data_IF_744472906728
#
_entry.id   IF_744472906728
#
_cell.length_a   1.000
_cell.length_b   1.000
_cell.length_c   1.000
_cell.angle_alpha   90.00
_cell.angle_beta   90.00
_cell.angle_gamma   90.00
#
_symmetry.space_group_name_H-M   'P 1'
#
loop_
_entity.id
_entity.type
_entity.pdbx_description
1 polymer ?
#
# COMPACT_ATOMS: atom_id res chain seq x y z
N UNK A 1 57.03 -35.37 7.52
CA UNK A 1 56.57 -34.94 8.89
C UNK A 1 56.33 -33.25 8.62
N UNK A 2 55.63 -32.18 9.07
CA UNK A 2 54.65 -32.45 9.05
C UNK A 2 53.52 -32.50 8.59
N UNK A 3 52.17 -31.99 8.92
CA UNK A 3 51.02 -32.52 9.76
C UNK A 3 49.76 -32.65 8.99
N UNK A 4 49.28 -33.27 8.90
CA UNK A 4 47.60 -33.47 8.95
C UNK A 4 46.58 -32.99 9.69
N UNK A 5 46.05 -31.83 9.53
CA UNK A 5 44.84 -31.29 10.32
C UNK A 5 43.49 -31.38 9.74
N UNK A 6 42.80 -32.50 9.86
CA UNK A 6 41.41 -33.21 9.78
C UNK A 6 40.63 -31.80 11.09
N UNK A 7 39.73 -31.16 10.47
CA UNK A 7 38.47 -30.95 11.11
C UNK A 7 37.02 -30.81 10.62
N UNK A 8 36.27 -31.66 10.71
CA UNK A 8 35.13 -31.40 10.39
C UNK A 8 34.26 -30.95 11.29
N UNK A 9 33.68 -30.01 11.13
CA UNK A 9 32.51 -29.09 12.13
C UNK A 9 31.07 -29.73 11.45
N UNK A 10 30.33 -30.71 12.27
CA UNK A 10 28.49 -30.22 12.18
C UNK A 10 28.28 -29.29 12.63
N UNK A 11 27.81 -28.84 12.31
CA UNK A 11 26.81 -27.72 12.57
C UNK A 11 25.58 -28.05 12.61
N UNK A 12 24.17 -28.22 13.40
CA UNK A 12 23.43 -28.45 13.33
C UNK A 12 22.26 -27.18 13.13
N UNK A 13 21.55 -27.87 11.73
CA UNK A 13 20.03 -27.02 11.27
C UNK A 13 19.20 -27.12 12.48
N UNK A 14 19.10 -25.38 13.29
CA UNK A 14 17.80 -25.52 13.88
C UNK A 14 16.78 -24.72 13.14
N UNK A 15 15.86 -24.99 13.41
CA UNK A 15 14.50 -24.95 12.33
C UNK A 15 14.21 -23.83 13.04
N UNK A 16 13.85 -22.68 12.49
CA UNK A 16 13.59 -21.35 12.99
C UNK A 16 11.80 -21.10 12.61
N UNK A 17 11.72 -21.34 13.66
CA UNK A 17 10.35 -21.02 14.42
C UNK A 17 9.73 -20.05 13.41
N UNK A 18 8.58 -20.03 12.84
CA UNK A 18 7.72 -18.96 11.90
C UNK A 18 7.21 -17.99 13.25
N UNK A 19 8.04 -17.23 13.69
CA UNK A 19 7.10 -15.94 14.23
C UNK A 19 6.01 -15.35 13.36
N UNK A 20 4.95 -15.83 14.11
CA UNK A 20 3.38 -15.47 13.07
C UNK A 20 3.72 -13.41 13.69
N UNK A 21 3.58 -12.48 13.31
CA UNK A 21 3.99 -11.21 13.66
C UNK A 21 2.22 -10.97 13.57
N UNK A 22 1.67 -10.39 14.33
CA UNK A 22 0.20 -10.21 14.33
C UNK A 22 0.51 -9.36 13.17
N UNK A 23 -1.18 -9.27 12.21
CA UNK A 23 -1.71 -8.04 11.54
C UNK A 23 -1.47 -7.21 12.60
N UNK A 24 -1.16 -5.71 12.40
CA UNK A 24 -1.89 -4.25 12.60
C UNK A 24 -3.49 -4.38 12.34
N UNK A 25 -4.09 -3.98 13.12
CA UNK A 25 -5.49 -3.34 13.11
C UNK A 25 -5.74 -2.48 11.91
N UNK A 26 -6.51 -2.70 11.17
CA UNK A 26 -6.77 -1.63 10.16
C UNK A 26 -7.18 -0.32 10.77
N UNK A 27 -6.92 0.58 10.58
CA UNK A 27 -7.09 1.79 10.86
C UNK A 27 -8.73 2.11 10.89
N UNK A 28 -8.92 3.16 11.49
CA UNK A 28 -10.42 3.55 11.97
C UNK A 28 -10.41 4.72 11.13
N UNK A 29 -11.37 4.48 9.89
CA UNK A 29 -11.76 5.64 9.08
C UNK A 29 -12.37 7.05 9.95
N UNK A 30 -11.41 8.06 9.43
CA UNK A 30 -11.69 8.93 9.99
C UNK A 30 -13.22 9.87 9.64
N UNK A 31 -14.18 9.68 9.85
CA UNK A 31 -15.32 9.95 10.03
C UNK A 31 -15.55 11.55 10.76
N UNK A 32 -15.21 12.44 10.03
CA UNK A 32 -15.59 14.19 10.36
C UNK A 32 -16.85 13.72 11.14
N UNK A 33 -16.69 14.46 12.42
CA UNK A 33 -18.01 14.69 13.06
C UNK A 33 -18.17 16.13 12.66
N UNK A 34 -20.23 15.87 12.60
CA UNK A 34 -20.63 17.01 12.31
C UNK A 34 -21.75 17.35 13.53
N UNK A 35 -21.49 18.00 14.12
CA UNK A 35 -22.34 18.95 15.10
C UNK A 35 -23.18 19.22 14.31
N UNK A 36 -24.88 18.73 14.43
CA UNK A 36 -25.86 19.65 14.30
C UNK A 36 -27.08 19.85 15.57
N UNK A 37 -27.43 21.00 15.85
CA UNK A 37 -28.71 21.42 16.64
C UNK A 37 -29.37 20.80 17.04
N UNK A 38 -29.91 20.96 18.05
CA UNK A 38 -31.02 21.17 19.27
C UNK A 38 -32.48 21.76 18.05
N UNK A 39 -33.46 20.67 17.77
CA UNK A 39 -34.80 21.47 17.63
C UNK A 39 -36.21 20.41 17.79
N UNK A 40 -36.87 21.02 18.71
CA UNK A 40 -38.00 20.31 19.71
C UNK A 40 -39.30 20.14 18.98
N UNK A 41 -39.94 19.32 18.11
CA UNK A 41 -41.46 19.09 18.76
C UNK A 41 -42.14 19.49 17.00
N UNK A 42 -43.51 18.68 17.03
CA UNK A 42 -44.26 18.93 16.41
C UNK A 42 -44.89 17.18 15.78
N UNK A 43 -46.13 16.88 15.56
CA UNK A 43 -46.49 15.61 15.25
C UNK A 43 -47.59 16.06 14.28
N UNK A 44 -47.68 15.38 12.60
CA UNK A 44 -49.35 14.88 12.12
C UNK A 44 -48.79 14.78 10.55
N UNK A 45 -49.36 13.12 10.84
CA UNK A 45 -49.60 12.52 9.66
C UNK A 45 -50.07 12.56 7.88
N UNK A 46 -48.99 11.72 7.62
CA UNK A 46 -49.88 10.87 6.42
C UNK A 46 -49.35 11.57 4.42
N UNK A 47 -48.72 10.73 3.60
CA UNK A 47 -49.77 10.16 2.69
C UNK A 47 -48.47 9.61 2.09
N UNK A 48 -48.79 8.19 1.64
CA UNK A 48 -48.59 7.49 -0.20
C UNK A 48 -47.23 7.67 -0.83
N UNK A 49 -46.91 6.06 -0.77
CA UNK A 49 -46.47 5.87 -1.96
C UNK A 49 -45.02 6.57 -3.05
N UNK A 50 -44.16 6.19 -3.08
CA UNK A 50 -43.46 4.63 -4.35
C UNK A 50 -42.16 5.02 -4.15
N UNK A 51 -41.92 3.21 -4.75
CA UNK A 51 -40.57 3.04 -5.03
C UNK A 51 -39.36 2.17 -4.12
N UNK A 52 -39.54 1.20 -3.42
CA UNK A 52 -38.30 0.95 -2.72
C UNK A 52 -37.29 0.56 -4.17
N UNK A 53 -36.83 1.28 -4.72
CA UNK A 53 -35.77 1.07 -5.84
C UNK A 53 -34.63 1.27 -4.89
N UNK A 54 -33.78 0.29 -3.86
CA UNK A 54 -32.66 -0.05 -3.70
C UNK A 54 -31.67 -0.21 -4.41
N UNK A 55 -31.15 0.15 -5.06
CA UNK A 55 -30.30 0.62 -6.41
C UNK A 55 -29.00 0.50 -5.28
N UNK A 56 -28.43 -0.83 -4.83
CA UNK A 56 -27.20 -1.03 -4.05
C UNK A 56 -25.67 -0.85 -5.28
N UNK A 57 -25.93 0.67 -5.93
CA UNK A 57 -24.68 0.74 -6.30
C UNK A 57 -23.53 0.65 -5.56
N UNK A 58 -22.69 -0.68 -5.57
CA UNK A 58 -21.92 -1.23 -4.94
C UNK A 58 -20.64 -0.53 -5.75
N UNK A 59 -20.32 0.76 -5.44
CA UNK A 59 -19.43 1.30 -6.43
C UNK A 59 -18.21 0.43 -5.20
N UNK A 60 -17.02 -0.10 -5.64
CA UNK A 60 -16.00 -0.48 -5.36
C UNK A 60 -14.94 0.82 -5.72
N UNK A 61 -15.18 1.87 -5.03
CA UNK A 61 -13.95 3.06 -5.51
C UNK A 61 -12.77 2.81 -4.75
N UNK A 62 -11.58 3.09 -5.71
CA UNK A 62 -10.63 2.84 -5.57
C UNK A 62 -10.26 4.00 -4.08
N UNK A 63 -9.25 3.09 -3.36
CA UNK A 63 -9.06 3.96 -1.76
C UNK A 63 -8.42 5.14 -2.54
N UNK A 64 -8.69 6.20 -1.58
CA UNK A 64 -8.49 7.68 -2.21
C UNK A 64 -6.96 7.83 -1.89
N UNK A 65 -6.32 8.53 -2.20
CA UNK A 65 -4.95 9.10 -1.45
C UNK A 65 -4.68 9.90 -0.71
N UNK A 66 -4.04 9.23 0.41
CA UNK A 66 -3.67 10.26 2.07
C UNK A 66 -2.34 10.46 2.17
N UNK A 67 -1.42 11.14 1.00
CA UNK A 67 -0.63 11.89 1.40
C UNK A 67 0.23 12.34 2.51
N UNK A 68 -0.68 12.88 3.38
CA UNK A 68 -0.30 13.61 5.07
C UNK A 68 -0.33 12.27 5.46
N UNK A 69 -1.05 11.46 5.62
CA UNK A 69 -0.71 10.14 6.27
C UNK A 69 0.48 9.34 6.56
N UNK A 70 0.44 9.40 4.83
CA UNK A 70 2.06 8.86 4.61
C UNK A 70 3.18 9.29 5.09
N UNK A 71 3.17 10.98 5.04
CA UNK A 71 3.96 11.77 5.86
C UNK A 71 4.64 11.59 7.31
N UNK A 72 3.27 11.75 8.13
CA UNK A 72 2.91 11.48 9.52
C UNK A 72 3.54 10.14 9.43
N UNK A 73 3.25 9.24 8.69
CA UNK A 73 4.13 8.12 8.96
C UNK A 73 5.37 7.58 8.69
N UNK A 74 6.21 8.15 8.27
CA UNK A 74 7.75 8.54 7.15
C UNK A 74 8.12 9.21 8.99
N UNK A 75 7.59 10.16 9.67
CA UNK A 75 8.10 11.08 10.60
C UNK A 75 7.89 10.55 11.72
N UNK A 76 7.26 9.38 11.97
CA UNK A 76 6.74 8.66 13.13
C UNK A 76 7.62 7.02 12.95
N UNK A 77 8.56 7.16 11.95
CA UNK A 77 8.92 5.50 11.50
C UNK A 77 8.54 4.49 11.29
N UNK A 78 7.09 4.45 11.64
CA UNK A 78 6.18 3.39 11.02
C UNK A 78 6.17 2.38 9.89
N UNK A 79 5.88 0.90 10.03
CA UNK A 79 5.76 0.13 8.83
C UNK A 79 5.26 -0.30 8.80
N UNK A 80 4.40 -0.80 7.66
CA UNK A 80 3.76 -2.50 7.45
C UNK A 80 2.14 -2.32 7.84
N UNK A 81 1.93 -0.56 6.96
CA UNK A 81 0.82 0.21 6.79
C UNK A 81 0.35 0.30 4.90
N UNK A 82 -1.18 -0.54 5.09
CA UNK A 82 -1.29 -0.11 3.75
C UNK A 82 -1.34 1.30 3.53
N UNK A 83 -1.38 1.74 2.64
CA UNK A 83 -1.15 3.49 1.94
C UNK A 83 -2.02 3.85 0.79
N UNK A 84 -2.59 4.51 0.09
CA UNK A 84 -2.76 5.31 -1.36
C UNK A 84 -1.96 6.54 -1.20
N UNK A 85 -0.82 6.60 -1.79
CA UNK A 85 -0.30 8.06 -2.22
C UNK A 85 0.15 8.16 -3.33
N UNK A 86 -0.57 9.30 -3.63
CA UNK A 86 -0.45 9.84 -5.17
C UNK A 86 1.17 11.08 -5.27
N UNK A 87 1.42 11.00 -6.37
CA UNK A 87 2.70 11.72 -6.85
C UNK A 87 3.28 12.06 -8.22
N UNK A 88 4.35 12.47 -8.39
CA UNK A 88 4.99 12.34 -9.80
C UNK A 88 6.30 11.70 -9.81
N UNK A 89 6.42 10.78 -10.79
CA UNK A 89 7.63 9.89 -11.06
C UNK A 89 8.91 10.51 -10.92
N UNK A 90 9.90 11.02 -9.94
CA UNK A 90 10.69 11.75 -10.32
C UNK A 90 11.75 11.58 -10.71
N UNK A 91 12.42 9.90 -10.73
CA UNK A 91 13.32 8.84 -11.20
C UNK A 91 12.69 7.15 -11.42
N UNK A 92 13.64 6.74 -12.55
CA UNK A 92 13.26 5.45 -12.77
C UNK A 92 14.80 5.01 -12.45
N UNK A 93 14.61 3.72 -11.79
CA UNK A 93 15.61 2.60 -11.26
C UNK A 93 15.53 1.88 -12.66
N UNK A 94 16.69 1.01 -12.37
CA UNK A 94 17.00 -0.42 -13.00
C UNK A 94 16.20 -1.11 -12.18
N UNK A 95 15.59 -2.63 -12.92
CA UNK A 95 14.93 -3.40 -12.29
C UNK A 95 15.67 -3.70 -11.79
N UNK A 96 14.71 -4.68 -10.35
CA UNK A 96 15.70 -5.31 -9.44
C UNK A 96 15.09 -7.24 -9.31
N UNK A 97 16.52 -8.00 -9.75
CA UNK A 97 15.61 -9.20 -9.66
C UNK A 97 15.97 -10.09 -8.02
N UNK A 98 15.07 -10.72 -7.52
CA UNK A 98 15.21 -11.11 -5.95
C UNK A 98 14.59 -12.63 -6.24
N UNK A 99 14.65 -13.43 -5.35
CA UNK A 99 14.00 -14.80 -5.08
C UNK A 99 12.90 -14.57 -5.00
N UNK A 100 11.79 -13.61 -4.84
CA UNK A 100 10.33 -13.65 -5.53
C UNK A 100 10.01 -12.95 -6.58
N UNK A 101 11.14 -12.91 -7.40
CA UNK A 101 10.68 -12.14 -8.76
C UNK A 101 11.51 -10.91 -9.25
N UNK A 102 11.20 -10.35 -10.35
CA UNK A 102 11.38 -9.07 -11.02
C UNK A 102 11.27 -7.98 -10.64
N UNK A 103 11.69 -7.08 -10.17
CA UNK A 103 10.72 -5.58 -9.59
C UNK A 103 11.44 -4.41 -10.60
N UNK A 104 9.86 -3.86 -10.80
CA UNK A 104 10.49 -2.42 -11.44
C UNK A 104 10.15 -1.81 -10.27
N UNK A 105 10.53 -0.48 -10.40
CA UNK A 105 11.30 0.40 -9.18
C UNK A 105 11.68 1.56 -10.37
N UNK A 106 10.89 3.06 -9.66
CA UNK A 106 10.80 4.04 -9.30
C UNK A 106 10.82 4.69 -7.99
N UNK A 107 11.25 6.50 -8.41
CA UNK A 107 11.10 6.98 -7.25
C UNK A 107 9.87 8.25 -7.40
N UNK A 108 8.81 8.37 -6.58
CA UNK A 108 7.43 9.14 -6.33
C UNK A 108 7.84 10.21 -5.56
N UNK A 109 7.69 11.78 -6.25
CA UNK A 109 7.76 12.68 -5.04
C UNK A 109 6.28 12.76 -4.80
N UNK A 110 5.68 12.70 -3.78
CA UNK A 110 4.38 12.70 -3.14
C UNK A 110 3.95 14.25 -3.31
N UNK A 111 2.33 14.29 -3.79
CA UNK A 111 2.20 15.38 -4.34
C UNK A 111 1.89 16.58 -3.07
N UNK A 112 2.21 16.02 -1.97
CA UNK A 112 3.12 16.95 -0.59
C UNK A 112 3.72 17.63 -0.43
N UNK A 113 4.51 17.45 -1.39
CA UNK A 113 6.05 17.54 -2.12
C UNK A 113 6.90 17.57 -0.81
N UNK A 114 6.35 16.73 0.44
CA UNK A 114 7.41 17.04 1.15
C UNK A 114 8.35 15.51 1.39
N UNK A 115 7.95 14.55 0.76
CA UNK A 115 8.74 13.37 0.48
C UNK A 115 9.01 13.02 -0.59
N UNK A 116 10.18 12.15 -1.15
CA UNK A 116 10.22 11.02 -1.82
C UNK A 116 9.35 9.87 -1.41
N UNK A 117 8.61 8.64 -2.13
CA UNK A 117 9.10 7.43 -1.76
C UNK A 117 9.30 6.33 -2.56
N UNK A 118 10.31 5.21 -2.27
CA UNK A 118 10.41 4.44 -3.98
C UNK A 118 9.21 3.79 -3.68
N UNK A 119 8.49 2.94 -5.18
CA UNK A 119 7.97 2.15 -5.19
C UNK A 119 8.29 0.90 -6.07
N UNK A 120 8.36 -0.32 -5.44
CA UNK A 120 8.89 -1.93 -6.03
C UNK A 120 7.51 -2.30 -5.99
N UNK A 121 7.30 -2.85 -7.35
CA UNK A 121 6.26 -3.25 -8.25
C UNK A 121 6.64 -4.71 -8.62
N UNK A 122 6.06 -5.73 -8.79
CA UNK A 122 6.59 -6.72 -8.65
C UNK A 122 6.12 -7.28 -10.13
N UNK A 123 6.75 -7.40 -11.55
CA UNK A 123 6.41 -7.30 -13.10
C UNK A 123 6.62 -9.04 -13.21
N UNK A 124 6.56 -9.52 -12.13
CA UNK A 124 6.82 -11.49 -12.57
C UNK A 124 5.22 -12.11 -11.94
N UNK A 125 4.66 -10.99 -11.52
CA UNK A 125 3.16 -11.11 -10.59
C UNK A 125 2.37 -10.28 -11.39
N UNK A 126 2.32 -9.05 -11.42
CA UNK A 126 1.61 -7.89 -12.13
C UNK A 126 2.16 -7.51 -13.20
N UNK A 127 1.14 -6.51 -14.00
CA UNK A 127 1.37 -5.81 -15.15
C UNK A 127 1.96 -5.10 -15.02
N UNK A 128 3.44 -4.70 -15.68
CA UNK A 128 4.49 -4.00 -15.56
C UNK A 128 3.70 -2.05 -15.98
N UNK A 129 4.15 -1.48 -15.21
CA UNK A 129 3.24 -0.03 -15.64
C UNK A 129 4.39 0.52 -16.05
N UNK A 130 3.95 1.53 -17.38
CA UNK A 130 4.90 2.33 -18.46
C UNK A 130 5.02 3.37 -17.74
N UNK A 131 5.51 3.63 -16.48
CA UNK A 131 5.73 4.97 -15.98
C UNK A 131 7.18 5.31 -16.59
N UNK A 132 7.06 6.99 -16.95
CA UNK A 132 7.99 7.91 -17.41
C UNK A 132 8.27 8.94 -16.04
N UNK A 133 9.44 9.50 -16.54
CA UNK A 133 10.00 10.80 -15.38
C UNK A 133 8.50 11.95 -15.61
N UNK A 134 7.90 12.40 -15.18
CA UNK A 134 7.06 13.21 -15.08
C UNK A 134 5.33 12.86 -15.15
N UNK A 135 5.15 11.69 -15.05
CA UNK A 135 4.06 11.33 -14.75
C UNK A 135 3.57 11.29 -13.46
N UNK A 136 2.37 11.04 -13.40
CA UNK A 136 1.19 11.21 -12.32
C UNK A 136 0.81 10.12 -12.17
N UNK A 137 1.24 9.67 -11.00
CA UNK A 137 0.40 7.94 -10.21
C UNK A 137 -0.12 8.33 -9.42
N UNK A 138 -1.19 7.13 -8.99
CA UNK A 138 -1.27 6.68 -7.89
C UNK A 138 -0.62 5.68 -7.20
N UNK A 139 -0.45 5.14 -6.42
CA UNK A 139 0.10 3.84 -5.51
C UNK A 139 -0.59 3.31 -4.52
N UNK A 140 -1.10 2.17 -4.71
CA UNK A 140 -1.24 1.69 -3.42
C UNK A 140 -0.85 0.03 -3.08
N UNK A 141 -0.28 -0.05 -1.70
CA UNK A 141 0.79 -0.72 -1.34
C UNK A 141 0.95 -1.04 0.63
N UNK A 142 1.58 -1.97 0.41
CA UNK A 142 2.46 -1.47 1.65
C UNK A 142 3.40 -0.90 1.69
N UNK A 143 3.66 0.36 2.78
CA UNK A 143 4.61 1.49 3.33
C UNK A 143 5.52 0.45 3.97
N UNK A 144 6.77 0.70 4.29
CA UNK A 144 7.90 0.24 4.71
C UNK A 144 8.61 1.54 5.17
N UNK A 145 9.05 2.04 6.41
CA UNK A 145 9.75 3.04 6.64
C UNK A 145 11.29 2.78 6.64
N UNK A 146 11.91 4.12 5.83
CA UNK A 146 13.61 3.93 5.40
C UNK A 146 14.03 4.80 6.03
N UNK A 147 15.43 6.17 5.61
CA UNK A 147 15.58 7.07 5.77
C UNK A 147 15.35 7.80 4.91
N UNK A 148 15.48 7.31 3.84
CA UNK A 148 15.37 7.78 2.34
C UNK A 148 13.87 8.40 1.80
N UNK A 149 12.42 8.13 3.02
CA UNK A 149 11.42 8.62 2.44
C UNK A 149 10.80 7.58 2.49
N UNK A 150 11.16 6.34 2.76
CA UNK A 150 10.14 5.08 2.82
C UNK A 150 10.23 4.24 1.24
N UNK A 151 9.36 2.81 1.37
CA UNK A 151 9.23 1.93 0.07
C UNK A 151 8.10 1.65 0.51
N UNK A 152 7.28 1.69 -0.98
CA UNK A 152 5.41 1.05 -1.05
C UNK A 152 6.03 -0.41 -2.21
N UNK A 153 5.62 -1.69 -1.94
CA UNK A 153 5.63 -2.70 -1.88
C UNK A 153 4.54 -3.38 -1.97
N UNK A 154 4.24 -4.74 -2.51
CA UNK A 154 2.87 -5.40 -2.77
C UNK A 154 1.97 -4.36 -3.76
N UNK A 155 2.41 -4.01 -4.59
CA UNK A 155 1.77 -2.62 -5.49
C UNK A 155 1.00 -3.47 -6.73
N UNK A 156 0.33 -4.72 -6.56
CA UNK A 156 0.23 -5.99 -6.98
C UNK A 156 -1.02 -7.07 -6.49
N UNK A 157 -1.79 -7.48 -7.08
CA UNK A 157 -2.87 -8.39 -6.37
C UNK A 157 -1.61 -9.66 -5.77
N UNK A 158 -2.21 -10.06 -4.21
CA UNK A 158 -1.34 -10.96 -4.41
C UNK A 158 -2.29 -12.47 -4.88
N UNK A 159 -1.43 -13.15 -5.66
CA UNK A 159 -2.42 -14.36 -5.96
C UNK A 159 -2.47 -15.55 -4.66
N UNK A 160 -1.86 -15.40 -3.56
CA UNK A 160 -2.25 -16.13 -2.63
C UNK A 160 -3.49 -15.44 -1.30
N UNK A 161 -3.93 -14.18 -1.86
CA UNK A 161 -4.91 -13.43 -0.75
C UNK A 161 -4.47 -13.56 0.10
N UNK A 162 -3.55 -13.66 0.88
CA UNK A 162 -2.84 -13.49 2.12
C UNK A 162 -2.60 -12.51 2.68
N UNK A 163 -2.32 -11.25 1.68
CA UNK A 163 -2.00 -9.65 1.99
C UNK A 163 -3.04 -8.98 1.03
N UNK A 164 -3.32 -7.16 1.39
CA UNK A 164 -3.84 -6.54 0.68
C UNK A 164 -3.26 -6.40 -0.61
N UNK A 165 -4.21 -6.42 -1.21
CA UNK A 165 -3.11 -6.46 -2.98
C UNK A 165 -3.12 -4.89 -3.35
N UNK A 166 -2.35 -4.26 -3.71
CA UNK A 166 -1.96 -3.25 -4.30
C UNK A 166 -2.10 -2.94 -5.96
N UNK A 167 -1.99 -1.48 -6.02
CA UNK A 167 -1.87 -1.13 -7.45
C UNK A 167 -0.90 -0.33 -8.27
N UNK A 168 -0.43 0.00 -8.90
CA UNK A 168 -0.60 1.09 -9.88
C UNK A 168 -1.00 1.79 -10.79
N UNK A 169 -1.68 3.31 -10.48
CA UNK A 169 -2.35 3.34 -11.66
C UNK A 169 -1.84 5.00 -12.23
N UNK A 170 -1.81 4.71 -13.67
CA UNK A 170 -1.13 5.89 -14.30
C UNK A 170 -1.92 6.02 -15.08
N UNK A 171 -2.30 7.36 -15.72
CA UNK A 171 -3.42 7.85 -16.72
C UNK A 171 -4.76 7.03 -16.89
N UNK A 172 -5.14 6.91 -15.84
CA UNK A 172 -6.75 6.38 -15.72
C UNK A 172 -6.69 4.98 -15.48
N UNK A 173 -5.37 4.18 -15.87
CA UNK A 173 -4.89 2.48 -16.00
C UNK A 173 -4.02 2.35 -15.19
N UNK A 174 -5.16 0.88 -14.74
CA UNK A 174 -4.64 0.16 -13.20
C UNK A 174 -3.73 -0.49 -13.60
N UNK A 175 -2.30 -1.22 -13.54
CA UNK A 175 -1.58 -2.34 -13.14
C UNK A 175 -1.65 -2.94 -11.78
N UNK A 176 -1.63 -4.10 -11.82
CA UNK A 176 -1.66 -4.85 -10.67
C UNK A 176 -1.09 -6.22 -10.78
#
# INVERSE_FOLDING_TARGET
MPAKCRGEIHGDVQQGGRLQVPLPDPRPDARRGQGQLSMRGGRRAAATACGLGLLLAACGGAAQPDNSAVVSDFRSHHSNLEVTADGTVVRLLADQTSATGTHERFIVKLSSGAITVEVEHNVSIGARAPVAVGDQVTVHGEYIWNAQGGLIHFTHHDPQGTHEGGYIEDNGKTYD
#
